data_IF_665852406749
#
_entry.id   IF_665852406749
#
_cell.length_a   1.000
_cell.length_b   1.000
_cell.length_c   1.000
_cell.angle_alpha   90.00
_cell.angle_beta   90.00
_cell.angle_gamma   90.00
#
_symmetry.space_group_name_H-M   'P 1'
#
loop_
_entity.id
_entity.type
_entity.pdbx_description
1 polymer ?
#
# COMPACT_ATOMS: atom_id res chain seq x y z
N UNK A 1 -18.01 12.80 -15.72
CA UNK A 1 -17.87 14.33 -15.76
C UNK A 1 -16.69 14.10 -15.00
N UNK A 2 -15.66 14.52 -15.43
CA UNK A 2 -14.39 15.02 -14.32
C UNK A 2 -14.58 16.23 -13.73
N UNK A 3 -14.81 15.55 -12.11
CA UNK A 3 -14.72 17.43 -11.62
C UNK A 3 -13.57 18.39 -11.54
N UNK A 4 -13.65 19.38 -11.82
CA UNK A 4 -12.82 20.58 -11.63
C UNK A 4 -11.66 20.25 -10.20
N UNK A 5 -10.40 20.08 -10.36
CA UNK A 5 -9.57 19.83 -9.45
C UNK A 5 -9.54 21.14 -8.45
N UNK A 6 -10.22 20.34 -7.30
CA UNK A 6 -10.17 21.56 -6.22
C UNK A 6 -8.75 21.07 -5.23
N UNK A 7 -7.77 22.36 -5.05
CA UNK A 7 -6.67 22.28 -4.07
C UNK A 7 -7.30 21.47 -2.89
N UNK A 8 -8.34 20.87 -2.24
CA UNK A 8 -7.85 20.44 -1.32
C UNK A 8 -7.79 18.65 -1.66
N UNK A 9 -8.03 18.68 -2.83
CA UNK A 9 -7.54 17.04 -3.34
C UNK A 9 -5.86 17.09 -3.00
N UNK A 10 -4.93 17.99 -3.35
CA UNK A 10 -4.10 18.14 -2.84
C UNK A 10 -3.26 17.68 -1.56
N UNK A 11 -4.36 17.27 -0.55
CA UNK A 11 -4.48 16.97 0.78
C UNK A 11 -4.16 15.38 0.68
N UNK A 12 -4.83 15.04 -0.24
CA UNK A 12 -4.61 13.12 -0.06
C UNK A 12 -3.72 12.72 -0.99
N UNK A 13 -2.83 13.54 -1.60
CA UNK A 13 -1.30 13.32 -2.04
C UNK A 13 -0.52 13.40 -0.49
N UNK A 14 -1.12 14.13 0.10
CA UNK A 14 0.18 14.34 1.43
C UNK A 14 -0.40 13.03 2.37
N UNK A 15 -1.35 12.93 2.49
CA UNK A 15 -2.01 11.82 3.28
C UNK A 15 -1.18 10.68 3.57
N UNK A 16 -0.09 10.15 2.57
CA UNK A 16 0.78 9.11 2.80
C UNK A 16 2.27 9.38 3.11
N UNK A 17 2.48 10.23 3.37
CA UNK A 17 3.86 10.80 4.19
C UNK A 17 3.49 11.13 5.34
N UNK A 18 2.28 11.95 5.52
CA UNK A 18 1.87 12.26 7.02
C UNK A 18 1.18 11.08 7.52
N UNK A 19 1.10 10.18 7.22
CA UNK A 19 0.59 9.09 7.86
C UNK A 19 2.24 8.03 8.16
N UNK A 20 3.01 8.03 7.52
CA UNK A 20 3.94 7.17 7.97
C UNK A 20 4.90 8.45 9.11
N UNK A 21 4.60 9.44 8.64
CA UNK A 21 5.66 10.37 10.13
C UNK A 21 4.91 10.03 10.96
N UNK A 22 3.76 9.74 11.25
CA UNK A 22 2.95 9.53 12.52
C UNK A 22 3.04 8.38 12.86
N UNK A 23 3.11 7.76 12.16
CA UNK A 23 2.86 5.76 12.36
C UNK A 23 4.69 5.98 13.14
N UNK A 24 5.65 6.30 12.40
CA UNK A 24 6.74 6.05 12.55
C UNK A 24 7.52 7.09 14.05
N UNK A 25 6.31 8.36 14.25
CA UNK A 25 6.78 9.21 15.46
C UNK A 25 5.93 8.63 16.64
N UNK A 26 5.18 7.93 16.90
CA UNK A 26 4.24 7.62 17.82
C UNK A 26 4.18 6.29 18.50
N UNK A 27 4.37 5.50 16.99
CA UNK A 27 4.23 3.92 17.15
C UNK A 27 5.49 2.81 17.31
N UNK A 28 7.10 3.76 16.95
CA UNK A 28 8.03 3.25 16.98
C UNK A 28 8.06 2.28 18.36
N UNK A 29 8.09 2.48 19.39
CA UNK A 29 8.52 2.15 20.76
C UNK A 29 7.56 0.95 20.50
N UNK A 30 6.01 1.02 20.48
CA UNK A 30 5.12 0.32 21.08
C UNK A 30 5.37 -1.01 19.79
N UNK A 31 5.84 -1.04 18.41
CA UNK A 31 6.22 -1.68 17.71
C UNK A 31 7.52 -2.94 18.34
N UNK A 32 8.29 -2.22 18.91
CA UNK A 32 9.25 -3.16 19.64
C UNK A 32 8.90 -3.66 20.39
N UNK A 33 8.07 -3.39 21.32
CA UNK A 33 7.83 -4.37 22.30
C UNK A 33 6.65 -4.58 23.19
N UNK A 34 5.42 -4.72 22.51
CA UNK A 34 4.54 -5.32 22.98
C UNK A 34 3.21 -6.07 22.47
N UNK A 35 4.26 -7.09 20.98
CA UNK A 35 3.48 -7.89 20.70
C UNK A 35 4.08 -9.06 20.32
N UNK A 36 3.51 -10.41 19.87
CA UNK A 36 4.36 -11.73 20.50
C UNK A 36 4.70 -12.18 19.11
N UNK A 37 3.98 -11.25 17.94
CA UNK A 37 4.85 -11.03 16.67
C UNK A 37 5.03 -9.44 16.42
N UNK A 38 6.14 -9.48 15.75
CA UNK A 38 7.04 -8.79 14.70
C UNK A 38 6.17 -8.20 13.98
N UNK A 39 5.35 -6.88 13.92
CA UNK A 39 4.22 -6.03 13.25
C UNK A 39 5.76 -5.15 13.14
N UNK A 40 5.35 -4.83 11.64
CA UNK A 40 6.33 -4.17 10.62
C UNK A 40 5.51 -2.78 10.53
N UNK A 41 6.17 -2.09 9.82
CA UNK A 41 5.57 -0.29 9.51
C UNK A 41 4.66 -0.77 8.34
N UNK A 42 5.63 -1.85 7.47
CA UNK A 42 4.85 -1.93 6.10
C UNK A 42 3.40 -2.54 6.42
N UNK A 43 3.37 -3.31 7.39
CA UNK A 43 1.96 -4.46 7.92
C UNK A 43 0.49 -3.46 7.85
N UNK A 44 1.11 -2.17 9.05
CA UNK A 44 0.16 -1.01 9.29
C UNK A 44 -0.05 -0.52 8.20
N UNK A 45 0.80 -0.02 7.63
CA UNK A 45 0.29 0.79 6.32
C UNK A 45 -0.43 0.38 4.69
N UNK A 46 -0.30 -0.92 4.86
CA UNK A 46 -1.28 -1.91 4.28
C UNK A 46 -2.49 -1.72 4.10
N UNK A 47 -3.59 -1.61 5.59
CA UNK A 47 -4.90 -1.27 5.35
C UNK A 47 -4.95 0.19 4.53
N UNK A 48 -4.13 1.43 4.89
CA UNK A 48 -4.43 2.37 4.70
C UNK A 48 -4.04 3.05 2.80
N UNK A 49 -2.95 1.96 2.46
CA UNK A 49 -2.67 2.38 1.14
C UNK A 49 -3.67 1.72 0.25
N UNK A 50 -4.36 0.77 1.03
CA UNK A 50 -6.04 -0.22 0.10
C UNK A 50 -6.84 0.82 0.26
N UNK A 51 -7.15 2.00 1.15
CA UNK A 51 -8.54 2.39 1.38
C UNK A 51 -7.63 4.16 0.08
N UNK A 52 -6.54 4.32 0.49
CA UNK A 52 -5.95 5.23 -0.54
C UNK A 52 -6.20 5.32 -2.24
N UNK A 53 -5.89 4.07 -2.20
CA UNK A 53 -6.55 3.16 -3.81
C UNK A 53 -7.77 3.08 -3.93
N UNK A 54 -8.65 2.72 -3.08
CA UNK A 54 -9.73 2.80 -3.47
C UNK A 54 -10.60 4.44 -3.29
N UNK A 55 -9.91 5.30 -2.73
CA UNK A 55 -10.24 6.66 -2.61
C UNK A 55 -9.65 7.24 -4.45
N UNK A 56 -8.27 7.04 -4.36
CA UNK A 56 -8.29 8.14 -6.13
C UNK A 56 -8.58 6.78 -6.67
N UNK A 57 -8.89 6.15 -7.19
CA UNK A 57 -8.99 5.27 -8.38
C UNK A 57 -10.81 5.71 -8.42
N UNK A 58 -11.73 5.55 -7.59
CA UNK A 58 -13.00 6.41 -7.41
C UNK A 58 -13.00 7.68 -8.26
N UNK A 59 -11.80 8.67 -7.27
CA UNK A 59 -11.74 10.08 -7.73
C UNK A 59 -11.66 10.03 -9.24
N UNK A 60 -10.48 8.89 -9.91
CA UNK A 60 -9.86 9.30 -11.34
C UNK A 60 -10.81 8.51 -12.26
N UNK A 61 -11.64 7.36 -12.25
CA UNK A 61 -12.46 6.77 -12.90
C UNK A 61 -13.58 6.81 -12.63
N UNK A 62 -14.16 7.05 -11.53
CA UNK A 62 -15.57 6.72 -11.03
C UNK A 62 -15.84 5.22 -10.45
N UNK A 63 -14.86 4.52 -10.52
CA UNK A 63 -15.31 3.11 -9.98
C UNK A 63 -13.85 3.03 -9.60
N UNK A 64 -14.00 1.56 -8.40
CA UNK A 64 -12.75 1.41 -7.36
C UNK A 64 -11.57 0.27 -8.29
N UNK A 65 -10.78 0.22 -8.43
CA UNK A 65 -9.51 -0.84 -9.34
C UNK A 65 -8.97 -1.63 -8.07
N UNK A 66 -9.72 -1.75 -7.27
CA UNK A 66 -8.86 -2.35 -5.77
C UNK A 66 -9.10 -4.00 -6.08
N UNK A 67 -9.85 -4.23 -6.64
CA UNK A 67 -10.03 -5.95 -7.05
C UNK A 67 -9.33 -6.24 -7.87
N UNK A 68 -8.29 -5.31 -9.32
CA UNK A 68 -7.64 -5.66 -10.10
C UNK A 68 -6.08 -5.77 -9.22
N UNK A 69 -5.81 -4.73 -8.38
CA UNK A 69 -4.98 -4.37 -7.50
C UNK A 69 -4.46 -5.39 -6.27
N UNK A 70 -5.42 -5.85 -5.74
CA UNK A 70 -5.83 -7.29 -5.16
C UNK A 70 -4.82 -8.57 -5.39
N UNK A 71 -5.67 -9.05 -7.19
CA UNK A 71 -5.58 -9.27 -7.41
C UNK A 71 -3.71 -10.15 -7.94
N UNK A 72 -3.49 -8.05 -8.19
CA UNK A 72 -1.80 -8.12 -9.23
C UNK A 72 -1.16 -8.63 -7.73
N UNK A 73 -1.29 -8.05 -6.57
CA UNK A 73 -0.80 -8.20 -5.48
C UNK A 73 -0.58 -9.52 -5.24
N UNK A 74 -1.57 -10.17 -4.89
CA UNK A 74 -1.93 -11.78 -4.85
C UNK A 74 -1.19 -12.95 -5.07
N UNK A 75 -1.33 -12.05 -6.80
CA UNK A 75 -0.52 -13.12 -7.79
C UNK A 75 1.25 -12.82 -7.45
N UNK A 76 1.70 -12.00 -7.20
CA UNK A 76 2.91 -11.47 -7.17
C UNK A 76 3.75 -12.08 -6.00
N UNK A 77 2.75 -12.31 -4.91
CA UNK A 77 2.73 -13.04 -3.44
C UNK A 77 2.57 -14.34 -3.49
N UNK A 78 2.45 -15.24 -4.17
CA UNK A 78 2.31 -16.53 -4.48
C UNK A 78 3.58 -16.85 -5.23
N UNK A 79 3.62 -16.01 -6.07
CA UNK A 79 5.22 -16.43 -6.74
C UNK A 79 6.07 -16.19 -5.56
N UNK A 80 5.88 -15.31 -4.99
CA UNK A 80 7.13 -14.89 -4.29
C UNK A 80 7.24 -16.32 -2.98
N UNK A 81 5.58 -16.51 -2.40
CA UNK A 81 6.33 -17.88 -1.41
C UNK A 81 6.55 -19.11 -2.17
N UNK A 82 5.92 -19.26 -3.61
CA UNK A 82 6.45 -20.78 -4.43
C UNK A 82 8.26 -20.44 -4.40
N UNK A 83 9.11 -19.14 -4.81
CA UNK A 83 10.24 -19.22 -4.45
C UNK A 83 10.79 -19.36 -3.46
N UNK A 84 9.78 -18.63 -2.05
CA UNK A 84 10.65 -18.87 -0.99
C UNK A 84 10.40 -20.31 -0.43
N UNK A 85 9.81 -20.70 -0.81
CA UNK A 85 9.24 -22.46 -0.02
C UNK A 85 10.63 -23.17 -0.72
N UNK A 86 11.10 -22.96 -2.01
CA UNK A 86 12.27 -23.76 -2.59
C UNK A 86 13.44 -23.86 -1.61
N UNK A 87 13.55 -22.61 -1.31
CA UNK A 87 14.93 -22.58 -0.66
C UNK A 87 14.72 -22.72 1.21
N UNK A 88 14.19 -23.28 1.63
CA UNK A 88 13.92 -23.52 3.01
C UNK A 88 13.83 -25.19 3.59
N UNK A 89 14.27 -25.15 4.38
CA UNK A 89 13.66 -26.63 5.07
C UNK A 89 12.71 -26.82 6.16
N UNK A 90 12.53 -25.42 6.52
CA UNK A 90 11.18 -25.91 7.63
C UNK A 90 10.59 -24.08 7.26
N UNK A 91 9.30 -24.39 6.36
CA UNK A 91 8.40 -23.27 6.59
C UNK A 91 8.42 -22.63 8.39
N UNK A 92 8.49 -21.41 7.69
CA UNK A 92 7.53 -20.30 9.10
C UNK A 92 7.11 -18.88 8.94
N UNK A 93 5.92 -18.91 9.04
CA UNK A 93 4.16 -18.17 8.29
C UNK A 93 4.94 -16.80 9.14
N UNK A 94 5.86 -17.19 10.54
CA UNK A 94 5.56 -15.57 10.74
C UNK A 94 7.00 -14.81 10.44
N UNK A 95 8.17 -15.43 9.44
CA UNK A 95 9.15 -15.07 8.81
C UNK A 95 9.01 -14.29 7.54
N UNK A 96 7.64 -15.51 7.06
CA UNK A 96 7.59 -15.50 5.82
C UNK A 96 6.56 -13.75 5.80
N UNK A 97 5.88 -14.10 6.76
CA UNK A 97 4.48 -12.83 6.31
C UNK A 97 5.12 -11.32 6.46
N UNK A 98 6.55 -10.93 7.47
CA UNK A 98 7.32 -10.07 7.26
C UNK A 98 8.36 -9.75 6.32
N UNK A 99 8.63 -10.77 5.29
CA UNK A 99 8.75 -10.79 3.62
C UNK A 99 7.74 -10.46 2.86
N UNK A 100 6.98 -11.12 2.74
CA UNK A 100 5.60 -10.99 2.31
C UNK A 100 4.65 -9.68 2.68
N UNK A 101 4.77 -8.79 3.37
CA UNK A 101 4.44 -6.89 3.93
C UNK A 101 5.04 -6.56 3.69
N UNK A 102 6.32 -6.62 3.20
CA UNK A 102 7.19 -5.45 2.56
C UNK A 102 6.76 -5.38 1.26
N UNK A 103 7.09 -7.13 0.77
CA UNK A 103 6.42 -6.62 -1.10
C UNK A 103 5.20 -6.27 -1.50
N UNK A 104 4.21 -6.31 -0.65
CA UNK A 104 3.02 -5.91 -0.88
C UNK A 104 2.43 -4.75 -0.78
N UNK A 105 3.05 -4.18 0.60
CA UNK A 105 3.78 -2.63 0.62
C UNK A 105 4.29 -1.76 -0.37
N UNK A 106 5.18 -2.55 -1.19
CA UNK A 106 5.78 -2.29 -2.10
C UNK A 106 5.31 -1.87 -3.23
N UNK A 107 4.36 -2.91 -3.92
CA UNK A 107 3.31 -3.05 -4.80
C UNK A 107 2.22 -2.21 -4.68
N UNK A 108 1.50 -1.90 -3.37
CA UNK A 108 0.74 -1.42 -3.22
C UNK A 108 1.24 0.16 -3.37
N UNK A 109 2.47 0.47 -3.31
CA UNK A 109 3.47 1.58 -3.44
C UNK A 109 3.63 2.48 -5.25
N UNK A 110 3.77 1.08 -5.34
CA UNK A 110 3.40 1.69 -6.62
C UNK A 110 2.16 1.79 -7.56
N UNK A 111 1.25 1.11 -7.20
CA UNK A 111 -0.18 1.68 -7.43
C UNK A 111 -0.55 2.70 -7.56
N UNK A 112 -0.17 3.17 -6.06
CA UNK A 112 -0.87 4.37 -5.43
C UNK A 112 -0.10 5.56 -6.27
N UNK A 113 1.52 5.52 -6.07
CA UNK A 113 2.28 6.16 -7.16
C UNK A 113 1.86 6.62 -8.74
N UNK A 114 1.50 5.40 -9.36
CA UNK A 114 0.82 5.46 -10.56
C UNK A 114 -0.41 6.10 -10.61
N UNK A 115 -1.43 6.15 -9.68
CA UNK A 115 -2.69 6.66 -9.59
C UNK A 115 -2.66 8.13 -9.49
N UNK A 116 -1.34 8.69 -8.48
CA UNK A 116 -1.21 9.83 -8.22
C UNK A 116 -0.40 10.49 -9.51
N UNK A 117 0.41 10.00 -9.97
CA UNK A 117 1.02 10.48 -11.55
C UNK A 117 -0.25 10.65 -12.75
N UNK A 118 -0.96 9.93 -11.97
CA UNK A 118 -2.43 9.75 -13.84
C UNK A 118 -2.91 10.90 -13.19
N UNK A 119 -3.12 10.97 -11.96
CA UNK A 119 -4.11 12.25 -11.81
C UNK A 119 -3.60 13.51 -12.02
N UNK A 120 -2.34 13.46 -11.60
CA UNK A 120 -1.12 15.06 -11.98
C UNK A 120 -1.43 15.25 -13.77
N UNK A 121 -1.16 13.82 -14.16
CA UNK A 121 -1.26 13.88 -15.68
C UNK A 121 -2.64 14.33 -16.41
N UNK A 122 -4.25 13.93 -15.64
CA UNK A 122 -4.83 14.40 -16.11
C UNK A 122 -5.45 15.73 -15.61
N UNK A 123 -4.87 16.28 -14.95
CA UNK A 123 -4.87 17.88 -14.48
C UNK A 123 -4.06 18.84 -15.60
N UNK A 124 -3.03 18.40 -16.60
CA UNK A 124 -2.34 19.25 -17.57
C UNK A 124 -2.85 18.78 -18.76
N UNK A 125 -3.68 17.39 -19.53
CA UNK A 125 -4.28 17.07 -20.31
C UNK A 125 -5.79 18.17 -20.80
N UNK A 126 -6.51 18.42 -19.77
CA UNK A 126 -7.90 19.10 -18.94
C UNK A 126 -8.20 20.30 -18.98
#
# INVERSE_FOLDING_TARGET
MTSPFKLSELLIYLLPPIIIYIVHSYFRRELATGLPFKVTLAMLLIPIWIVNIVLLSKLIYGFSIIHYVLLMVSFALAIHLYDYVRFIDYFSLQKYSIKASKLAFFLLSIFLISLIILRVITYFIV
#
